data_IF_653889446565
#
_entry.id   IF_653889446565
#
_cell.length_a   1.000
_cell.length_b   1.000
_cell.length_c   1.000
_cell.angle_alpha   90.00
_cell.angle_beta   90.00
_cell.angle_gamma   90.00
#
_symmetry.space_group_name_H-M   'P 1'
#
loop_
_entity.id
_entity.type
_entity.pdbx_description
1 polymer ?
#
# COMPACT_ATOMS: atom_id res chain seq x y z
N UNK A 1 41.03 35.89 20.98
CA UNK A 1 41.21 35.04 19.82
C UNK A 1 41.85 33.89 19.56
N UNK A 2 42.54 33.88 21.22
CA UNK A 2 43.49 33.15 21.51
C UNK A 2 42.80 31.50 21.58
N UNK A 3 41.42 31.20 22.16
CA UNK A 3 40.81 30.19 21.90
C UNK A 3 40.56 29.54 20.57
N UNK A 4 40.59 30.14 19.90
CA UNK A 4 40.83 29.47 18.29
C UNK A 4 41.78 29.66 17.62
N UNK A 5 42.64 29.93 18.16
CA UNK A 5 44.41 29.80 17.77
C UNK A 5 45.30 28.37 18.14
N UNK A 6 44.51 28.18 18.95
CA UNK A 6 45.64 26.24 18.90
C UNK A 6 44.73 25.46 18.67
N UNK A 7 45.21 23.99 18.21
CA UNK A 7 44.78 22.35 18.57
C UNK A 7 43.56 22.11 19.43
N UNK A 8 42.39 21.95 19.06
CA UNK A 8 41.41 21.45 20.15
C UNK A 8 42.10 19.89 20.68
N UNK A 9 42.27 19.87 21.64
CA UNK A 9 42.22 18.61 22.48
C UNK A 9 41.15 18.32 22.16
N UNK A 10 41.48 16.60 21.63
CA UNK A 10 40.52 15.63 21.45
C UNK A 10 40.65 14.72 22.87
N UNK A 11 39.40 15.08 23.12
CA UNK A 11 39.10 14.18 24.09
C UNK A 11 38.08 12.64 23.90
N UNK A 12 39.35 11.07 24.02
CA UNK A 12 38.60 10.06 24.25
C UNK A 12 37.66 9.62 24.96
N UNK A 13 36.09 9.80 25.12
CA UNK A 13 35.23 9.67 26.51
C UNK A 13 35.28 8.05 26.97
N UNK A 14 35.05 7.27 25.50
CA UNK A 14 35.33 5.55 25.75
C UNK A 14 36.53 5.17 26.87
N UNK A 15 37.30 6.06 26.70
CA UNK A 15 38.45 5.04 27.34
C UNK A 15 38.45 5.96 29.37
N UNK A 16 37.35 6.63 29.60
CA UNK A 16 37.42 7.77 30.82
C UNK A 16 36.29 6.52 31.88
N UNK A 17 36.65 6.66 33.09
CA UNK A 17 35.74 5.74 33.97
C UNK A 17 34.74 6.46 34.28
N UNK A 18 33.70 5.62 34.59
CA UNK A 18 32.20 6.48 35.02
C UNK A 18 32.62 7.17 35.97
N UNK A 19 33.01 6.90 37.14
CA UNK A 19 33.45 7.64 38.49
C UNK A 19 34.43 8.86 38.21
N UNK A 20 34.85 8.96 37.09
CA UNK A 20 35.94 9.97 36.93
C UNK A 20 35.03 10.85 35.64
N UNK A 21 33.84 10.68 34.77
CA UNK A 21 32.99 11.42 34.24
C UNK A 21 32.23 11.93 35.36
N UNK A 22 31.80 11.21 36.15
CA UNK A 22 30.55 11.73 37.59
C UNK A 22 31.64 13.26 38.31
N UNK A 23 32.22 13.39 37.92
CA UNK A 23 33.20 14.19 38.72
C UNK A 23 33.09 16.01 37.81
N UNK A 24 32.99 15.34 36.69
CA UNK A 24 33.00 17.07 35.66
C UNK A 24 32.02 17.74 35.10
N UNK A 25 31.02 17.89 36.36
CA UNK A 25 29.99 19.06 36.44
C UNK A 25 28.83 18.74 35.70
N UNK A 26 29.27 19.82 34.72
CA UNK A 26 28.32 20.62 33.72
C UNK A 26 28.67 19.56 32.49
N UNK A 27 29.42 18.84 32.07
CA UNK A 27 29.58 18.10 31.25
C UNK A 27 29.39 16.78 31.34
N UNK A 28 29.35 16.14 32.78
CA UNK A 28 29.24 14.91 33.21
C UNK A 28 27.75 13.83 32.17
N UNK A 29 27.01 15.03 32.49
CA UNK A 29 25.63 14.07 31.96
C UNK A 29 25.63 14.19 30.50
N UNK A 30 26.02 15.18 29.39
CA UNK A 30 27.10 14.75 28.42
C UNK A 30 27.68 13.63 28.07
N UNK A 31 28.82 13.96 29.00
CA UNK A 31 29.78 12.88 28.56
C UNK A 31 29.36 11.71 29.00
N UNK A 32 29.19 11.28 30.19
CA UNK A 32 28.26 9.94 30.33
C UNK A 32 27.50 8.71 29.33
N UNK A 33 26.41 10.21 28.76
CA UNK A 33 24.99 9.91 27.59
C UNK A 33 26.45 9.17 26.02
N UNK A 34 26.80 10.27 26.27
CA UNK A 34 27.28 10.18 24.87
C UNK A 34 28.68 8.64 24.71
N UNK A 35 29.52 8.29 25.73
CA UNK A 35 29.66 7.32 25.97
C UNK A 35 29.16 5.87 26.04
N UNK A 36 27.73 5.89 26.66
CA UNK A 36 26.75 5.11 26.35
C UNK A 36 25.78 4.66 25.63
N UNK A 37 25.54 5.83 24.94
CA UNK A 37 24.17 6.25 23.96
C UNK A 37 23.98 5.23 23.09
N UNK A 38 25.24 4.24 22.67
CA UNK A 38 25.37 3.21 21.77
C UNK A 38 25.81 2.11 22.29
N UNK A 39 25.67 1.68 23.40
CA UNK A 39 26.31 0.49 23.63
C UNK A 39 25.74 -0.10 24.84
N UNK A 40 24.60 0.86 25.50
CA UNK A 40 23.46 0.32 26.64
C UNK A 40 22.12 0.87 26.50
N UNK A 41 21.37 -0.32 26.77
CA UNK A 41 19.82 -0.02 27.32
C UNK A 41 19.59 1.71 28.01
N UNK A 42 19.48 2.79 27.50
CA UNK A 42 19.24 3.79 28.40
C UNK A 42 18.76 3.70 29.80
N UNK A 43 18.28 3.00 30.65
CA UNK A 43 17.36 2.36 31.48
C UNK A 43 18.70 2.01 32.30
N UNK A 44 19.70 1.62 32.59
CA UNK A 44 20.64 1.41 32.88
C UNK A 44 21.70 2.14 33.64
N UNK A 45 21.34 3.09 32.55
CA UNK A 45 22.42 4.58 33.20
C UNK A 45 21.39 5.68 34.07
N UNK A 46 20.38 5.26 34.11
CA UNK A 46 19.15 6.09 34.63
C UNK A 46 19.96 6.25 36.45
N UNK A 47 20.54 5.68 37.49
CA UNK A 47 20.96 6.28 38.55
C UNK A 47 21.55 7.33 38.19
N UNK A 48 22.55 6.91 38.02
CA UNK A 48 23.70 8.11 37.38
C UNK A 48 23.53 9.31 36.52
N UNK A 49 22.48 9.39 35.86
CA UNK A 49 21.38 10.12 35.08
C UNK A 49 20.76 11.03 36.24
N UNK A 50 20.00 10.65 36.77
CA UNK A 50 19.65 11.27 38.12
C UNK A 50 19.98 11.79 39.24
N UNK A 51 21.03 11.02 39.68
CA UNK A 51 21.99 11.36 40.18
C UNK A 51 22.79 13.26 39.80
N UNK A 52 23.01 13.14 38.65
CA UNK A 52 23.81 14.42 37.84
C UNK A 52 23.14 15.50 37.53
N UNK A 53 22.06 15.04 37.41
CA UNK A 53 20.85 16.07 36.86
C UNK A 53 19.96 16.91 37.98
N UNK A 54 20.33 16.27 38.80
CA UNK A 54 19.89 16.01 40.80
C UNK A 54 20.79 17.64 41.33
N UNK A 55 22.05 17.48 40.71
CA UNK A 55 23.36 18.18 41.50
C UNK A 55 23.11 19.36 40.94
N UNK A 56 22.34 19.68 40.05
CA UNK A 56 22.27 21.24 39.59
C UNK A 56 22.79 21.90 38.83
N UNK A 57 23.77 21.14 38.03
CA UNK A 57 24.95 21.60 37.13
C UNK A 57 24.21 21.94 35.39
N UNK A 58 23.00 21.76 35.42
CA UNK A 58 21.89 21.00 34.20
C UNK A 58 20.66 22.43 34.38
N UNK A 59 20.87 23.09 33.27
CA UNK A 59 19.56 24.38 33.16
C UNK A 59 18.64 23.78 32.13
N UNK A 60 17.52 24.31 32.43
CA UNK A 60 16.58 23.87 31.62
C UNK A 60 16.36 23.75 29.99
N UNK A 61 17.25 24.54 29.12
CA UNK A 61 17.39 24.29 27.82
C UNK A 61 18.58 22.88 27.85
N UNK A 62 19.44 22.74 28.59
CA UNK A 62 20.04 21.41 28.74
C UNK A 62 19.64 20.31 29.12
N UNK A 63 18.58 20.15 29.92
CA UNK A 63 17.55 19.01 30.20
C UNK A 63 17.03 18.95 28.76
N UNK A 64 15.92 19.68 28.22
CA UNK A 64 15.53 19.46 26.68
C UNK A 64 16.20 19.26 25.57
N UNK A 65 17.60 19.10 25.63
CA UNK A 65 18.69 18.91 24.81
C UNK A 65 19.07 17.27 25.32
N UNK A 66 19.63 17.28 26.44
CA UNK A 66 20.01 15.51 26.88
C UNK A 66 18.83 15.02 26.58
N UNK A 67 17.68 14.99 27.09
CA UNK A 67 15.78 14.43 27.05
C UNK A 67 16.17 14.28 25.30
N UNK A 68 16.15 15.02 24.59
CA UNK A 68 16.05 14.94 23.10
C UNK A 68 17.02 13.92 22.30
N UNK A 69 17.96 14.49 22.79
CA UNK A 69 19.15 13.39 22.63
C UNK A 69 19.36 12.22 22.88
N UNK A 70 18.84 11.48 24.42
CA UNK A 70 18.64 10.48 24.20
C UNK A 70 17.47 9.84 23.77
N UNK A 71 16.75 10.44 23.50
CA UNK A 71 15.16 10.02 22.43
C UNK A 71 15.55 10.06 21.04
N UNK A 72 16.82 10.55 20.61
CA UNK A 72 16.92 10.22 19.24
C UNK A 72 17.60 9.40 19.03
N UNK A 73 19.16 9.09 19.72
CA UNK A 73 20.40 8.66 19.35
C UNK A 73 20.24 7.63 20.32
N UNK A 74 19.87 7.42 21.51
CA UNK A 74 19.60 6.36 22.32
C UNK A 74 18.43 5.33 22.00
N UNK A 75 19.09 3.58 22.46
CA UNK A 75 17.92 2.54 22.32
C UNK A 75 17.43 2.69 23.74
N UNK A 76 16.19 2.49 23.70
CA UNK A 76 15.52 2.05 24.89
C UNK A 76 14.45 1.43 24.58
N UNK A 77 14.04 0.36 25.14
CA UNK A 77 12.84 -0.36 24.92
C UNK A 77 11.06 -0.03 25.30
N UNK A 78 11.24 0.88 26.29
CA UNK A 78 10.48 2.09 26.77
C UNK A 78 10.79 2.96 26.96
N UNK A 79 10.83 4.19 25.83
CA UNK A 79 11.28 5.50 26.21
C UNK A 79 10.41 6.16 26.88
N UNK A 80 9.01 5.99 26.89
CA UNK A 80 7.99 6.59 28.01
C UNK A 80 7.95 6.17 28.83
N UNK A 81 8.18 4.98 29.62
CA UNK A 81 8.12 4.78 31.07
C UNK A 81 9.70 5.01 31.61
N UNK A 82 10.45 5.34 30.52
CA UNK A 82 11.79 6.01 31.21
C UNK A 82 11.51 7.73 31.46
N UNK A 83 10.57 8.06 30.45
CA UNK A 83 10.59 9.64 30.84
C UNK A 83 9.35 9.38 31.78
N UNK A 84 8.63 9.20 32.20
CA UNK A 84 7.55 8.67 33.19
C UNK A 84 8.58 8.43 34.79
N UNK A 85 9.80 8.21 34.53
CA UNK A 85 10.58 7.63 35.92
C UNK A 85 11.42 9.02 36.36
N UNK A 86 12.03 9.56 35.20
CA UNK A 86 12.61 10.65 35.24
C UNK A 86 11.49 12.21 35.94
N UNK A 87 10.35 11.71 35.19
CA UNK A 87 9.39 12.97 35.44
C UNK A 87 9.43 12.61 37.29
N UNK A 88 9.08 11.53 37.57
CA UNK A 88 8.65 11.27 38.76
C UNK A 88 9.99 11.24 40.41
N UNK A 89 11.09 11.01 39.59
CA UNK A 89 12.42 11.58 40.48
C UNK A 89 12.98 12.67 40.43
N UNK A 90 12.52 13.52 39.35
CA UNK A 90 12.99 15.28 39.57
C UNK A 90 11.56 16.22 39.17
N UNK A 91 10.64 15.87 40.50
CA UNK A 91 9.66 17.04 39.99
C UNK A 91 9.58 18.69 39.92
N UNK A 92 10.93 19.02 40.09
CA UNK A 92 11.21 19.88 39.81
C UNK A 92 11.63 20.26 38.28
N UNK A 93 11.35 18.98 37.15
CA UNK A 93 11.57 19.38 36.13
C UNK A 93 10.25 18.32 35.03
N UNK A 94 9.08 18.28 35.85
CA UNK A 94 7.90 17.69 35.45
C UNK A 94 7.30 18.12 34.78
N UNK A 95 7.14 19.30 34.79
CA UNK A 95 6.39 20.13 33.17
C UNK A 95 7.02 20.42 31.91
N UNK A 96 8.63 19.79 31.86
CA UNK A 96 9.22 20.52 30.91
C UNK A 96 8.82 18.99 30.45
N UNK A 97 9.28 17.45 31.14
CA UNK A 97 9.43 16.37 31.13
C UNK A 97 7.92 16.07 30.25
N UNK A 98 6.78 16.28 31.17
CA UNK A 98 5.68 15.88 30.52
C UNK A 98 4.99 17.04 29.49
N UNK A 99 5.56 17.64 28.92
CA UNK A 99 5.81 18.56 27.56
C UNK A 99 6.11 17.93 26.52
N UNK A 100 7.76 17.06 26.88
CA UNK A 100 8.14 16.50 26.43
C UNK A 100 7.73 15.23 25.60
N UNK A 101 6.87 14.67 26.57
CA UNK A 101 6.24 13.39 26.68
C UNK A 101 5.28 13.28 25.78
N UNK A 102 4.35 14.33 25.90
CA UNK A 102 2.81 14.75 25.21
C UNK A 102 3.63 15.05 23.74
N UNK A 103 4.22 15.96 23.11
CA UNK A 103 5.18 15.86 21.83
C UNK A 103 5.20 14.89 20.99
N UNK A 104 5.87 13.79 21.92
CA UNK A 104 6.39 12.19 21.31
C UNK A 104 4.93 11.74 21.20
N UNK A 105 4.01 11.72 21.92
CA UNK A 105 2.99 11.25 21.90
C UNK A 105 1.87 11.79 21.11
N UNK A 106 1.79 12.68 20.40
CA UNK A 106 1.26 13.40 19.45
C UNK A 106 1.99 13.20 17.85
N UNK A 107 3.45 13.39 18.02
CA UNK A 107 4.53 13.09 16.78
C UNK A 107 4.07 11.70 16.46
N UNK A 108 4.08 10.36 17.49
CA UNK A 108 3.56 9.19 16.94
C UNK A 108 2.50 8.81 16.91
N UNK A 109 1.72 9.69 17.30
CA UNK A 109 0.24 9.47 16.96
C UNK A 109 -0.51 10.17 15.33
N UNK A 110 0.08 11.20 15.02
CA UNK A 110 0.50 11.66 13.52
C UNK A 110 1.00 10.94 12.49
N UNK A 111 2.40 9.75 12.79
CA UNK A 111 2.94 9.34 12.00
C UNK A 111 2.22 7.75 11.56
N UNK A 112 1.36 7.75 13.02
CA UNK A 112 0.54 6.54 12.91
C UNK A 112 -0.57 6.47 11.83
N UNK A 113 -1.09 7.96 12.00
CA UNK A 113 -2.36 8.19 11.02
C UNK A 113 -2.09 8.11 9.69
N UNK A 114 -0.80 8.69 9.70
CA UNK A 114 -0.30 8.98 7.93
C UNK A 114 -0.22 7.86 7.47
N UNK A 115 0.90 7.00 8.18
CA UNK A 115 1.44 5.45 7.69
C UNK A 115 -0.28 4.64 7.67
N UNK A 116 -1.19 5.14 8.00
CA UNK A 116 -2.17 4.05 8.11
C UNK A 116 -3.18 4.60 7.20
N UNK A 117 -2.73 5.40 7.01
CA UNK A 117 -3.72 6.36 5.43
C UNK A 117 -2.85 5.69 4.40
N UNK A 118 -1.44 6.03 4.23
CA UNK A 118 -1.11 5.40 3.08
C UNK A 118 -0.88 4.38 2.82
N UNK A 119 -1.05 3.22 3.76
CA UNK A 119 -0.94 1.81 3.04
C UNK A 119 -2.70 1.55 3.68
N UNK A 120 -3.39 2.40 3.95
CA UNK A 120 -4.86 2.15 3.42
C UNK A 120 -5.52 2.71 2.12
N UNK A 121 -4.61 3.24 1.54
CA UNK A 121 -4.55 3.77 -0.14
C UNK A 121 -4.53 3.04 -1.22
N UNK A 122 -2.90 2.81 -0.18
CA UNK A 122 -2.27 1.54 -1.14
C UNK A 122 -2.85 0.14 -1.88
N UNK A 123 -3.10 0.02 -0.36
CA UNK A 123 -4.19 -1.44 -0.41
C UNK A 123 -5.40 -1.46 -1.07
N UNK A 124 -5.97 -0.14 -0.86
CA UNK A 124 -7.55 -0.09 -1.71
C UNK A 124 -6.82 0.00 -3.02
N UNK A 125 -6.26 0.39 -3.58
CA UNK A 125 -6.10 0.46 -5.08
C UNK A 125 -5.58 -0.83 -5.90
N UNK A 126 -4.53 -0.79 -5.26
CA UNK A 126 -4.38 -2.30 -5.17
C UNK A 126 -5.27 -4.03 -5.38
N UNK A 127 -6.05 -3.88 -4.30
CA UNK A 127 -7.50 -4.80 -3.97
C UNK A 127 -8.12 -4.44 -5.43
N UNK A 128 -8.89 -3.08 -5.44
CA UNK A 128 -9.55 -2.78 -5.89
C UNK A 128 -9.77 -2.72 -7.50
N UNK A 129 -7.92 -2.15 -8.05
CA UNK A 129 -7.22 -2.70 -9.43
C UNK A 129 -7.31 -4.66 -9.55
N UNK A 130 -7.06 -4.95 -9.08
CA UNK A 130 -6.73 -6.27 -9.11
C UNK A 130 -8.20 -7.37 -9.33
N UNK A 131 -8.65 -6.82 -8.36
CA UNK A 131 -10.27 -7.62 -8.25
C UNK A 131 -11.25 -6.54 -9.37
N UNK A 132 -10.96 -5.68 -9.91
CA UNK A 132 -11.48 -4.64 -10.71
C UNK A 132 -11.20 -5.60 -12.89
N UNK A 133 -9.51 -5.78 -12.32
CA UNK A 133 -9.64 -6.68 -13.49
C UNK A 133 -10.18 -8.39 -13.60
N UNK A 134 -9.75 -8.76 -12.74
CA UNK A 134 -9.95 -9.97 -12.39
C UNK A 134 -11.96 -10.32 -12.60
N UNK A 135 -13.03 -9.65 -12.35
CA UNK A 135 -14.34 -9.53 -12.08
C UNK A 135 -14.62 -9.16 -13.38
N UNK A 136 -13.85 -7.80 -14.41
CA UNK A 136 -13.95 -7.59 -15.45
C UNK A 136 -13.88 -8.85 -16.79
N UNK A 137 -12.60 -9.17 -16.94
CA UNK A 137 -12.16 -10.56 -17.83
C UNK A 137 -12.92 -12.00 -17.57
N UNK A 138 -13.65 -12.19 -16.11
CA UNK A 138 -14.68 -13.29 -15.89
C UNK A 138 -16.09 -12.74 -16.32
N UNK A 139 -16.66 -11.64 -15.98
CA UNK A 139 -17.92 -11.29 -17.09
C UNK A 139 -17.93 -11.42 -18.15
N UNK A 140 -16.34 -10.43 -19.02
CA UNK A 140 -16.13 -10.30 -20.19
C UNK A 140 -16.55 -11.25 -20.90
N UNK A 141 -15.85 -12.85 -20.52
CA UNK A 141 -15.54 -13.83 -21.07
C UNK A 141 -17.23 -14.40 -21.36
N UNK A 142 -17.73 -14.67 -20.21
CA UNK A 142 -19.08 -15.58 -19.67
C UNK A 142 -19.89 -14.71 -20.63
N UNK A 143 -20.03 -13.11 -20.44
CA UNK A 143 -21.23 -12.68 -21.78
C UNK A 143 -20.57 -13.15 -23.10
N UNK A 144 -19.27 -12.70 -23.44
CA UNK A 144 -18.98 -13.04 -24.78
C UNK A 144 -19.14 -14.85 -25.23
N UNK A 145 -19.08 -15.48 -24.71
CA UNK A 145 -19.15 -17.04 -25.01
C UNK A 145 -21.27 -17.27 -24.66
N UNK A 146 -21.70 -16.40 -23.72
CA UNK A 146 -22.71 -17.06 -23.35
C UNK A 146 -23.45 -16.40 -24.53
N UNK A 147 -23.23 -14.82 -25.04
CA UNK A 147 -23.95 -14.34 -26.57
C UNK A 147 -23.34 -14.87 -27.89
N UNK A 148 -22.32 -15.34 -27.66
CA UNK A 148 -21.77 -16.02 -28.89
C UNK A 148 -22.51 -16.87 -29.47
N UNK A 149 -22.75 -18.20 -28.34
CA UNK A 149 -23.13 -18.95 -28.85
C UNK A 149 -24.58 -19.04 -29.01
N UNK A 150 -25.41 -17.80 -28.44
CA UNK A 150 -27.00 -17.93 -28.66
C UNK A 150 -27.00 -16.89 -29.96
N UNK A 151 -26.26 -16.35 -30.00
CA UNK A 151 -25.79 -15.45 -31.61
C UNK A 151 -26.25 -16.41 -32.76
N UNK A 152 -24.87 -17.30 -32.67
CA UNK A 152 -24.30 -18.34 -33.22
C UNK A 152 -25.61 -19.31 -33.37
N UNK A 153 -25.80 -20.22 -32.56
CA UNK A 153 -27.40 -21.27 -33.05
C UNK A 153 -28.28 -20.26 -33.33
N UNK A 154 -28.77 -19.12 -32.92
CA UNK A 154 -30.10 -18.70 -33.87
C UNK A 154 -29.74 -18.38 -34.67
N UNK A 155 -28.76 -17.90 -35.86
CA UNK A 155 -28.20 -17.39 -37.00
C UNK A 155 -28.25 -18.65 -37.46
N UNK A 156 -27.70 -19.99 -36.88
CA UNK A 156 -27.66 -21.36 -37.57
C UNK A 156 -28.77 -22.08 -38.10
N UNK A 157 -29.84 -22.01 -37.23
CA UNK A 157 -30.71 -22.19 -37.11
C UNK A 157 -31.53 -21.78 -38.51
N UNK A 158 -31.13 -20.01 -38.18
CA UNK A 158 -32.19 -19.82 -39.10
C UNK A 158 -31.79 -19.58 -40.63
N UNK A 159 -30.19 -19.49 -40.98
CA UNK A 159 -29.59 -20.14 -42.01
C UNK A 159 -30.10 -21.53 -42.32
N UNK A 160 -30.22 -22.21 -41.74
CA UNK A 160 -30.22 -23.85 -42.24
C UNK A 160 -31.31 -23.98 -42.61
N UNK A 161 -32.58 -23.45 -42.21
CA UNK A 161 -33.64 -23.44 -42.83
C UNK A 161 -34.38 -22.55 -43.96
N UNK A 162 -33.80 -21.64 -43.67
CA UNK A 162 -33.90 -20.91 -45.08
C UNK A 162 -33.43 -21.81 -46.37
N UNK A 163 -31.98 -22.19 -46.20
CA UNK A 163 -31.09 -23.07 -47.22
C UNK A 163 -32.28 -24.27 -47.63
N UNK A 164 -32.51 -24.85 -46.32
CA UNK A 164 -33.38 -26.49 -46.52
C UNK A 164 -35.06 -25.92 -47.33
N UNK A 165 -35.90 -24.58 -47.22
CA UNK A 165 -36.66 -24.43 -47.54
C UNK A 165 -36.39 -24.11 -49.52
N UNK A 166 -35.10 -23.23 -49.23
CA UNK A 166 -34.83 -23.29 -50.67
C UNK A 166 -34.69 -24.43 -51.89
N UNK A 167 -33.89 -25.31 -50.84
CA UNK A 167 -33.31 -26.90 -51.03
C UNK A 167 -34.83 -27.45 -52.01
N UNK A 168 -35.39 -27.72 -50.87
CA UNK A 168 -36.70 -28.37 -51.22
C UNK A 168 -37.83 -27.92 -52.74
N UNK A 169 -37.98 -26.42 -52.05
CA UNK A 169 -38.33 -25.54 -52.87
C UNK A 169 -38.25 -25.81 -54.61
N UNK A 170 -36.75 -25.94 -54.57
CA UNK A 170 -36.30 -26.22 -56.41
C UNK A 170 -36.66 -27.93 -56.49
N UNK A 171 -35.95 -28.57 -55.45
CA UNK A 171 -36.55 -30.23 -55.57
C UNK A 171 -37.94 -30.11 -56.19
N UNK A 172 -38.85 -29.62 -55.83
CA UNK A 172 -40.39 -29.58 -56.15
C UNK A 172 -40.42 -29.18 -57.34
N UNK A 173 -39.64 -28.06 -57.47
CA UNK A 173 -39.52 -27.23 -59.23
C UNK A 173 -39.09 -28.18 -60.33
N UNK A 174 -38.14 -29.10 -60.14
CA UNK A 174 -37.52 -30.03 -60.61
C UNK A 174 -38.45 -31.09 -61.25
N UNK A 175 -39.23 -31.17 -60.31
CA UNK A 175 -40.34 -32.16 -60.17
C UNK A 175 -41.42 -31.99 -61.21
N UNK A 176 -42.00 -30.58 -61.06
CA UNK A 176 -42.87 -30.22 -61.66
C UNK A 176 -42.58 -30.17 -63.29
N UNK A 177 -41.53 -29.22 -63.42
CA UNK A 177 -41.02 -29.17 -64.83
C UNK A 177 -40.94 -30.95 -65.48
N UNK A 178 -40.43 -31.53 -64.87
CA UNK A 178 -40.20 -33.24 -65.27
C UNK A 178 -41.59 -33.66 -65.45
N UNK A 179 -42.70 -33.24 -64.46
CA UNK A 179 -44.13 -33.83 -65.02
C UNK A 179 -45.29 -32.66 -66.21
N UNK A 180 -44.41 -32.12 -66.63
CA UNK A 180 -44.57 -31.48 -68.10
C UNK A 180 -44.95 -29.94 -67.76
N UNK A 181 -44.92 -29.26 -66.23
CA UNK A 181 -45.91 -27.97 -65.90
C UNK A 181 -45.02 -27.06 -66.65
N UNK A 182 -45.48 -26.15 -66.98
CA UNK A 182 -44.88 -24.46 -67.67
C UNK A 182 -44.27 -23.66 -66.58
N UNK A 183 -43.58 -23.15 -67.07
CA UNK A 183 -42.12 -22.33 -65.92
C UNK A 183 -43.18 -21.46 -65.02
N UNK A 184 -44.34 -20.40 -65.67
CA UNK A 184 -45.05 -20.24 -65.02
C UNK A 184 -46.07 -20.20 -63.85
N UNK A 185 -46.19 -21.63 -64.20
CA UNK A 185 -47.19 -21.88 -62.74
C UNK A 185 -45.80 -22.73 -61.94
N UNK A 186 -44.60 -23.57 -62.41
CA UNK A 186 -44.32 -23.46 -61.26
C UNK A 186 -43.51 -22.84 -60.37
N UNK A 187 -43.45 -21.22 -61.04
CA UNK A 187 -42.66 -20.01 -60.84
C UNK A 187 -43.93 -20.07 -59.32
N UNK A 188 -45.63 -19.38 -59.50
CA UNK A 188 -46.30 -19.44 -58.93
C UNK A 188 -46.53 -20.77 -57.63
N UNK A 189 -45.89 -21.88 -58.10
CA UNK A 189 -46.24 -22.39 -56.91
C UNK A 189 -45.60 -22.57 -56.32
N UNK A 190 -44.20 -22.52 -55.93
CA UNK A 190 -42.70 -22.53 -55.35
C UNK A 190 -42.31 -21.63 -55.33
N UNK A 191 -42.46 -20.18 -55.48
CA UNK A 191 -41.98 -18.97 -54.93
C UNK A 191 -40.82 -18.86 -55.76
N UNK A 192 -40.11 -19.43 -56.29
CA UNK A 192 -38.93 -19.38 -56.93
C UNK A 192 -38.79 -18.58 -57.88
N UNK A 193 -37.79 -17.19 -58.10
CA UNK A 193 -37.67 -16.29 -59.04
C UNK A 193 -37.26 -16.57 -60.17
N UNK A 194 -37.74 -16.35 -61.62
CA UNK A 194 -37.32 -17.03 -63.19
C UNK A 194 -35.42 -17.19 -63.04
N UNK A 195 -34.72 -16.23 -62.37
CA UNK A 195 -32.94 -16.58 -62.20
C UNK A 195 -32.99 -18.22 -61.62
N UNK A 196 -33.95 -18.16 -60.37
CA UNK A 196 -33.43 -19.56 -59.66
C UNK A 196 -33.81 -20.57 -60.36
N UNK A 197 -34.80 -20.37 -61.14
CA UNK A 197 -35.50 -21.68 -62.19
C UNK A 197 -34.45 -21.41 -62.81
N UNK A 198 -33.43 -20.63 -63.98
CA UNK A 198 -32.73 -20.76 -64.96
C UNK A 198 -31.42 -21.66 -64.38
N UNK A 199 -31.43 -21.33 -63.09
CA UNK A 199 -30.02 -22.24 -62.93
C UNK A 199 -30.61 -23.62 -62.55
N UNK A 200 -31.64 -23.75 -62.57
CA UNK A 200 -32.04 -25.62 -62.52
C UNK A 200 -32.16 -25.96 -64.26
N UNK A 201 -30.99 -26.42 -64.21
CA UNK A 201 -30.77 -27.23 -65.60
C UNK A 201 -31.48 -28.25 -65.68
N UNK A 202 -32.08 -28.70 -66.26
CA UNK A 202 -33.09 -29.60 -66.72
C UNK A 202 -31.72 -31.35 -66.83
#
# INVERSE_FOLDING_TARGET
>A
SELYSNDFPLVDITVIADDEIMKHRRMAVLELLQKHIRQRDLADLLEQLVTLLLEGYTTQEQLVSVINYMLQAGESHDPTALLNTLALRMPQHEEALMTIAEKLRLEGEERGIQKGIQLGEQRGIQLGEQRGIQLGEQRGIQLGEQRGIQLGVQKGIQLGEQKGRKEEAIKIARTMLASGLDRTTVMKMTGLSEDELAQIRH
#
